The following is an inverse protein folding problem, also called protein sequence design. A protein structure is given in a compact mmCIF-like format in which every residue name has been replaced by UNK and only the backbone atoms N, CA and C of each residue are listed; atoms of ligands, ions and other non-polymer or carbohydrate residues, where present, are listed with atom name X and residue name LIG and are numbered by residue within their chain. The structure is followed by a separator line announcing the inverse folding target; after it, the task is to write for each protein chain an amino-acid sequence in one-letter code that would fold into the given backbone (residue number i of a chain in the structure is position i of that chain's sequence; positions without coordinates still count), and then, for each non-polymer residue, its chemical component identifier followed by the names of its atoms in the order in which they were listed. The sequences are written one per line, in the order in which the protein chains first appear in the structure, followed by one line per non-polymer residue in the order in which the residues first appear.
data_IF_789846134496
#
_entry.id   IF_789846134496
#
_cell.length_a   1.000
_cell.length_b   1.000
_cell.length_c   1.000
_cell.angle_alpha   90.00
_cell.angle_beta   90.00
_cell.angle_gamma   90.00
#
_symmetry.space_group_name_H-M   'P 1'
#
loop_
_entity.id
_entity.type
_entity.pdbx_description
1 polymer ?
#
# COMPACT_ATOMS: atom_id res chain seq x y z
N UNK A 1 -57.55 -42.66 -33.39
CA UNK A 1 -56.47 -42.62 -32.65
C UNK A 1 -55.04 -43.22 -32.88
N UNK A 2 -54.06 -42.71 -32.32
CA UNK A 2 -52.73 -42.99 -32.19
C UNK A 2 -52.26 -42.87 -33.77
N UNK A 3 -51.02 -41.40 -33.55
CA UNK A 3 -49.49 -41.01 -34.52
C UNK A 3 -49.59 -42.41 -35.79
N UNK A 4 -48.57 -41.69 -36.66
CA UNK A 4 -47.38 -41.85 -36.39
C UNK A 4 -46.39 -40.92 -38.11
N UNK A 5 -45.33 -40.35 -37.87
CA UNK A 5 -44.57 -39.49 -38.60
C UNK A 5 -44.25 -39.48 -40.31
N UNK A 6 -44.39 -38.40 -40.89
CA UNK A 6 -42.91 -38.33 -41.96
C UNK A 6 -43.32 -37.12 -42.51
N UNK A 7 -42.33 -36.07 -42.65
CA UNK A 7 -42.04 -35.25 -43.71
C UNK A 7 -41.15 -34.38 -43.19
N UNK A 8 -40.18 -35.09 -44.57
CA UNK A 8 -38.78 -34.80 -44.36
C UNK A 8 -38.14 -34.53 -46.37
N UNK A 9 -37.74 -33.28 -45.61
CA UNK A 9 -37.01 -32.71 -47.35
C UNK A 9 -37.37 -31.73 -48.56
N UNK A 10 -36.96 -31.01 -49.29
CA UNK A 10 -35.85 -30.03 -49.18
C UNK A 10 -35.45 -29.44 -50.18
N UNK A 11 -34.96 -27.92 -50.35
CA UNK A 11 -34.50 -27.32 -51.44
C UNK A 11 -35.17 -26.29 -51.72
N UNK A 12 -34.21 -24.74 -51.28
CA UNK A 12 -34.79 -23.50 -51.93
C UNK A 12 -33.43 -23.14 -51.90
N UNK A 13 -33.18 -22.86 -53.60
CA UNK A 13 -32.06 -22.29 -54.27
C UNK A 13 -31.85 -20.79 -54.46
N UNK A 14 -31.17 -19.83 -53.53
CA UNK A 14 -30.82 -18.94 -54.69
C UNK A 14 -31.45 -17.13 -54.85
N UNK A 15 -31.55 -16.20 -54.53
CA UNK A 15 -31.02 -15.19 -54.96
C UNK A 15 -30.81 -13.98 -54.11
N UNK A 16 -29.97 -13.33 -54.25
CA UNK A 16 -29.71 -11.54 -53.99
C UNK A 16 -29.03 -11.64 -52.74
N UNK A 17 -27.51 -10.77 -52.48
CA UNK A 17 -27.55 -9.64 -53.02
C UNK A 17 -25.75 -9.44 -53.00
N UNK A 18 -25.36 -8.46 -53.74
CA UNK A 18 -24.41 -7.69 -53.82
C UNK A 18 -24.76 -6.03 -52.92
N UNK A 19 -23.53 -6.29 -52.11
CA UNK A 19 -22.53 -4.86 -51.85
C UNK A 19 -21.98 -4.75 -50.32
N UNK A 20 -20.67 -4.23 -50.69
CA UNK A 20 -20.07 -3.40 -49.35
C UNK A 20 -19.40 -4.05 -48.80
N UNK A 21 -17.89 -4.02 -49.25
CA UNK A 21 -16.84 -3.71 -48.47
C UNK A 21 -16.39 -2.51 -47.95
N UNK A 22 -16.50 -2.29 -46.53
CA UNK A 22 -16.06 -1.62 -45.74
C UNK A 22 -15.44 -2.19 -44.04
N UNK A 23 -14.50 -2.44 -44.30
CA UNK A 23 -13.89 -2.93 -43.59
C UNK A 23 -13.09 -2.48 -42.35
N UNK A 24 -13.81 -1.24 -41.42
CA UNK A 24 -13.25 -0.70 -40.39
C UNK A 24 -12.44 -1.34 -39.66
N UNK A 25 -10.96 -0.60 -39.79
CA UNK A 25 -10.36 -1.28 -38.44
C UNK A 25 -10.83 -0.71 -37.05
N UNK A 26 -11.17 -2.05 -36.05
CA UNK A 26 -12.09 -1.37 -35.38
C UNK A 26 -10.20 -2.55 -34.24
N UNK A 27 -9.29 -0.91 -33.49
CA UNK A 27 -8.44 -0.84 -32.82
C UNK A 27 -8.56 -2.11 -31.84
N UNK A 28 -8.00 -3.10 -31.70
CA UNK A 28 -8.47 -3.91 -30.38
C UNK A 28 -7.89 -3.47 -29.12
N UNK A 29 -9.05 -2.76 -28.26
CA UNK A 29 -8.39 -2.55 -26.93
C UNK A 29 -7.99 -3.88 -26.33
N UNK A 30 -7.03 -4.28 -25.93
CA UNK A 30 -6.35 -5.40 -25.20
C UNK A 30 -6.70 -5.03 -23.81
N UNK A 31 -7.46 -5.73 -23.35
CA UNK A 31 -8.35 -6.04 -22.01
C UNK A 31 -6.95 -6.06 -20.82
N UNK A 32 -6.95 -5.38 -20.49
CA UNK A 32 -6.06 -5.42 -18.80
C UNK A 32 -6.82 -6.04 -18.26
N UNK A 33 -6.06 -7.30 -17.56
CA UNK A 33 -6.93 -8.46 -16.70
C UNK A 33 -5.57 -8.61 -15.71
N UNK A 34 -6.71 -8.33 -14.37
CA UNK A 34 -5.76 -8.02 -12.99
C UNK A 34 -5.40 -9.28 -13.07
N UNK A 35 -3.78 -9.74 -12.20
CA UNK A 35 -3.28 -10.83 -11.79
C UNK A 35 -3.09 -11.10 -10.39
N UNK A 36 -3.18 -12.22 -9.79
CA UNK A 36 -2.53 -12.50 -8.36
C UNK A 36 -1.41 -13.40 -8.86
N UNK A 37 -0.20 -12.74 -7.97
CA UNK A 37 0.96 -13.83 -7.81
C UNK A 37 1.30 -13.91 -6.41
N UNK A 38 2.06 -15.20 -6.21
CA UNK A 38 2.49 -16.11 -5.26
C UNK A 38 3.97 -16.02 -5.25
N UNK A 39 4.62 -15.50 -4.08
CA UNK A 39 6.08 -15.94 -4.34
C UNK A 39 6.18 -16.07 -3.24
N UNK A 40 7.03 -17.76 -3.15
CA UNK A 40 7.18 -18.47 -1.93
C UNK A 40 8.41 -19.35 -1.91
N UNK A 41 8.71 -18.92 -0.33
CA UNK A 41 10.04 -20.24 -0.29
C UNK A 41 9.90 -20.87 1.19
N UNK A 42 9.78 -22.05 0.61
CA UNK A 42 9.29 -22.77 1.75
C UNK A 42 7.93 -22.76 2.58
N UNK A 43 8.06 -22.49 3.89
CA UNK A 43 6.29 -22.28 4.67
C UNK A 43 6.25 -20.64 4.70
N UNK A 44 6.87 -19.97 4.34
CA UNK A 44 7.14 -18.21 3.95
C UNK A 44 6.15 -18.02 2.01
N UNK A 45 5.46 -17.55 2.53
CA UNK A 45 4.69 -16.84 1.33
C UNK A 45 4.03 -15.66 1.26
N UNK A 46 4.35 -14.55 0.26
CA UNK A 46 3.26 -13.63 -0.38
C UNK A 46 2.48 -13.44 -1.51
N UNK A 47 1.51 -13.16 -1.30
CA UNK A 47 0.30 -12.65 -2.53
C UNK A 47 0.69 -11.52 -2.86
N UNK A 48 0.75 -11.04 -3.86
CA UNK A 48 0.14 -9.61 -4.59
C UNK A 48 -0.57 -9.34 -5.89
N UNK A 49 -1.31 -8.55 -6.32
CA UNK A 49 -1.96 -8.10 -7.45
C UNK A 49 -1.31 -7.07 -7.87
N UNK A 50 -1.73 -7.51 -9.25
CA UNK A 50 -1.34 -5.91 -10.15
C UNK A 50 -2.46 -4.84 -9.78
N UNK A 51 -3.88 -5.23 -9.24
CA UNK A 51 -4.23 -3.59 -9.16
C UNK A 51 -4.00 -3.51 -7.46
N UNK A 52 -3.67 -2.14 -7.61
CA UNK A 52 -3.16 -1.36 -7.20
C UNK A 52 -1.49 -1.72 -6.63
N UNK A 53 -1.14 -2.81 -7.45
CA UNK A 53 0.45 -3.39 -6.40
C UNK A 53 -0.10 -4.00 -4.99
N UNK A 54 -1.09 -4.57 -4.87
CA UNK A 54 -1.68 -4.73 -3.65
C UNK A 54 -1.05 -5.83 -3.43
N UNK A 55 -0.34 -5.81 -1.53
CA UNK A 55 -0.17 -6.75 -0.59
C UNK A 55 -1.81 -7.81 -0.46
N UNK A 56 -1.58 -8.62 -1.27
CA UNK A 56 -3.01 -9.47 -0.66
C UNK A 56 -3.03 -10.40 0.70
N UNK A 57 -1.53 -11.12 0.80
CA UNK A 57 -1.13 -11.95 2.02
C UNK A 57 0.11 -12.00 2.15
N UNK A 58 0.39 -12.43 3.38
CA UNK A 58 1.70 -12.23 4.19
C UNK A 58 1.62 -14.16 5.15
N UNK A 59 1.98 -15.06 4.94
CA UNK A 59 1.63 -16.18 5.67
C UNK A 59 3.08 -16.61 6.03
N UNK A 60 2.96 -17.15 6.94
CA UNK A 60 4.41 -17.51 8.15
C UNK A 60 3.95 -18.40 9.47
N UNK A 61 4.75 -19.14 9.99
CA UNK A 61 4.51 -20.24 11.23
C UNK A 61 4.52 -19.24 12.76
N UNK A 62 4.19 -19.51 13.65
CA UNK A 62 4.11 -19.40 14.83
C UNK A 62 4.84 -20.19 15.61
N UNK A 63 5.20 -19.82 16.57
CA UNK A 63 6.08 -21.01 17.61
C UNK A 63 5.66 -22.38 17.96
N UNK A 64 4.36 -22.65 17.15
CA UNK A 64 4.21 -23.66 17.45
C UNK A 64 3.76 -24.34 15.97
N UNK A 65 4.66 -23.74 14.37
CA UNK A 65 4.85 -24.25 13.42
C UNK A 65 3.31 -24.37 12.46
N UNK A 66 2.25 -23.20 13.00
CA UNK A 66 0.72 -23.16 12.80
C UNK A 66 1.28 -21.68 11.74
N UNK A 67 0.86 -22.11 10.67
CA UNK A 67 1.01 -21.18 9.47
C UNK A 67 -0.73 -20.37 9.69
N UNK A 68 -0.49 -18.47 9.46
CA UNK A 68 -1.76 -18.09 9.22
C UNK A 68 -1.15 -16.83 8.77
N UNK A 69 -1.95 -15.86 8.24
CA UNK A 69 -1.87 -14.71 7.15
C UNK A 69 -2.06 -13.67 8.10
N UNK A 70 -1.25 -12.99 8.19
CA UNK A 70 -0.50 -11.94 8.77
C UNK A 70 -1.44 -10.52 8.80
N UNK A 71 -1.76 -10.48 7.62
CA UNK A 71 -1.88 -9.10 7.04
C UNK A 71 -3.75 -8.71 6.59
N UNK A 72 -4.31 -7.94 6.96
CA UNK A 72 -5.55 -7.73 6.45
C UNK A 72 -5.92 -7.91 5.16
N UNK A 73 -7.53 -7.60 4.41
CA UNK A 73 -7.60 -7.85 3.49
C UNK A 73 -8.86 -8.39 2.96
N UNK A 74 -8.74 -8.77 1.50
CA UNK A 74 -10.44 -9.82 1.00
C UNK A 74 -9.75 -10.64 0.63
N UNK A 75 -10.72 -11.19 0.29
CA UNK A 75 -10.56 -12.86 -0.84
C UNK A 75 -10.65 -12.54 -2.02
N UNK A 76 -11.28 -11.56 -2.55
CA UNK A 76 -11.65 -11.23 -4.18
C UNK A 76 -11.24 -9.50 -4.12
N UNK A 77 -10.56 -9.80 -5.58
CA UNK A 77 -9.90 -8.39 -5.96
C UNK A 77 -11.48 -7.35 -5.90
N UNK A 78 -12.56 -8.15 -6.48
CA UNK A 78 -13.62 -6.78 -6.54
C UNK A 78 -13.84 -5.91 -5.48
N UNK A 79 -13.62 -6.85 -3.84
CA UNK A 79 -13.77 -6.17 -2.90
C UNK A 79 -12.58 -4.52 -2.68
N UNK A 80 -11.45 -5.09 -3.15
CA UNK A 80 -10.34 -3.98 -3.34
C UNK A 80 -10.58 -2.81 -4.09
N UNK A 81 -11.46 -3.30 -5.50
CA UNK A 81 -11.83 -2.30 -6.32
C UNK A 81 -12.58 -0.87 -5.96
N UNK A 82 -13.00 -1.08 -4.65
CA UNK A 82 -14.40 -0.76 -4.23
C UNK A 82 -14.08 -0.14 -2.61
N UNK A 83 -13.43 -0.56 -2.38
CA UNK A 83 -12.68 0.11 -0.55
C UNK A 83 -12.40 1.36 -0.71
N UNK A 84 -12.48 2.04 0.66
CA UNK A 84 -11.60 2.82 0.96
C UNK A 84 -10.36 2.62 2.47
N UNK A 85 -10.28 1.19 2.58
CA UNK A 85 -9.55 0.81 3.70
C UNK A 85 -7.69 0.87 3.19
N UNK A 86 -7.91 1.08 2.02
CA UNK A 86 -6.10 0.87 1.56
C UNK A 86 -5.41 -0.47 1.77
N UNK A 87 -6.30 -1.70 1.91
CA UNK A 87 -5.44 -2.34 2.32
C UNK A 87 -4.62 -3.34 1.77
N UNK A 88 -3.19 -3.07 2.23
CA UNK A 88 -2.08 -3.59 1.59
C UNK A 88 -1.47 -2.86 0.26
N UNK A 89 -2.49 -2.08 -0.26
CA UNK A 89 -2.13 -1.22 -1.42
C UNK A 89 -1.00 -0.18 -1.41
N UNK A 90 -0.22 -0.26 -2.54
CA UNK A 90 1.15 0.64 -2.57
C UNK A 90 0.24 2.08 -3.14
N UNK A 91 0.47 3.48 -2.45
CA UNK A 91 -0.12 4.50 -1.83
C UNK A 91 0.62 5.76 -2.38
N UNK A 92 0.21 6.42 -3.53
CA UNK A 92 0.92 7.71 -4.04
C UNK A 92 -0.03 8.15 -5.38
N UNK A 93 0.16 9.36 -6.10
CA UNK A 93 1.33 9.78 -6.19
C UNK A 93 2.35 10.57 -4.95
N UNK A 94 1.41 10.76 -3.96
CA UNK A 94 2.14 11.44 -2.80
C UNK A 94 0.90 10.99 -1.43
N UNK A 95 1.92 9.84 -0.68
CA UNK A 95 1.28 9.23 0.26
C UNK A 95 0.94 10.43 1.72
N UNK A 96 0.04 9.82 2.42
CA UNK A 96 -0.84 10.81 3.48
C UNK A 96 -1.44 12.29 2.62
N UNK A 97 -1.46 12.93 3.61
CA UNK A 97 -2.82 14.28 3.27
C UNK A 97 -1.57 15.57 2.78
N UNK A 98 -2.21 16.08 1.97
CA UNK A 98 -1.90 17.21 1.53
C UNK A 98 -2.36 18.34 1.53
N UNK A 99 -2.18 19.38 3.02
CA UNK A 99 -3.14 20.24 3.21
C UNK A 99 -4.28 21.29 1.92
N UNK A 100 -5.26 21.30 2.07
CA UNK A 100 -6.26 22.06 1.47
C UNK A 100 -6.20 21.31 -0.46
N UNK A 101 -5.79 20.49 -0.01
CA UNK A 101 -6.28 19.93 -1.51
C UNK A 101 -5.55 20.86 -3.03
N UNK A 102 -4.21 21.37 -2.53
CA UNK A 102 -3.61 21.63 -3.10
C UNK A 102 -2.18 21.99 -2.99
N UNK A 103 -0.77 22.51 -3.75
CA UNK A 103 0.12 22.84 -3.29
C UNK A 103 0.60 24.22 -4.38
N UNK A 104 2.18 24.61 -4.38
CA UNK A 104 2.56 25.26 -5.15
C UNK A 104 4.07 25.18 -5.63
N UNK A 105 4.44 24.95 -7.27
CA UNK A 105 5.51 24.80 -7.16
C UNK A 105 5.57 25.62 -8.61
N UNK A 106 6.96 25.51 -8.38
CA UNK A 106 7.45 26.91 -9.56
C UNK A 106 6.83 27.67 -9.77
N UNK A 107 6.15 28.46 -8.35
CA UNK A 107 5.48 29.63 -8.83
C UNK A 107 4.00 29.17 -9.33
N UNK A 108 3.46 28.25 -9.47
CA UNK A 108 2.31 27.65 -10.03
C UNK A 108 1.80 26.79 -9.23
N UNK A 109 0.16 27.19 -8.66
CA UNK A 109 -0.48 26.46 -7.90
C UNK A 109 -1.37 25.38 -8.21
N UNK A 110 -1.52 24.34 -8.22
CA UNK A 110 -1.72 22.86 -8.53
C UNK A 110 -3.16 23.04 -7.43
N UNK A 111 -3.91 22.09 -8.32
CA UNK A 111 -4.77 21.82 -7.42
C UNK A 111 -5.33 20.45 -7.21
N UNK A 112 -5.56 19.58 -6.39
CA UNK A 112 -5.62 18.15 -6.39
C UNK A 112 -7.29 17.85 -5.81
N UNK A 113 -7.41 16.64 -6.35
CA UNK A 113 -8.82 15.93 -5.73
C UNK A 113 -9.00 16.08 -4.45
N UNK A 114 -10.05 17.00 -3.78
CA UNK A 114 -10.51 16.45 -2.08
C UNK A 114 -11.20 15.53 -1.67
N UNK A 115 -10.31 14.31 -1.58
CA UNK A 115 -10.96 12.93 -1.40
C UNK A 115 -10.77 12.99 0.33
N UNK A 116 -10.86 13.68 1.04
CA UNK A 116 -10.54 13.61 2.78
C UNK A 116 -10.51 14.94 3.22
N UNK A 117 -11.90 15.12 3.14
CA UNK A 117 -12.75 16.55 3.76
C UNK A 117 -12.26 18.00 2.72
N UNK A 118 -11.37 18.36 2.88
CA UNK A 118 -10.64 19.58 2.37
C UNK A 118 -9.27 19.26 1.64
N UNK A 119 -9.06 18.15 2.08
CA UNK A 119 -7.53 17.51 1.91
C UNK A 119 -7.67 16.73 0.57
N UNK A 120 -6.45 16.09 0.01
CA UNK A 120 -5.63 15.47 -0.55
C UNK A 120 -5.43 14.16 0.40
N UNK A 121 -5.23 12.94 -0.06
CA UNK A 121 -5.03 11.98 0.93
C UNK A 121 -4.50 10.93 -0.15
N UNK A 122 -3.49 10.20 -0.20
CA UNK A 122 -3.22 9.03 -0.69
C UNK A 122 -3.06 8.95 -2.34
N UNK A 123 -2.71 10.23 -2.80
CA UNK A 123 -2.41 10.59 -4.24
C UNK A 123 -4.11 10.72 -4.88
N UNK A 124 -5.17 11.05 -4.13
CA UNK A 124 -6.80 11.37 -4.89
C UNK A 124 -7.51 10.32 -4.82
N UNK A 125 -9.01 10.66 -5.50
CA UNK A 125 -9.84 9.85 -5.85
C UNK A 125 -9.26 8.42 -6.37
N UNK A 126 -8.67 8.62 -7.58
CA UNK A 126 -8.14 7.42 -8.69
C UNK A 126 -6.28 6.98 -8.20
N UNK A 127 -5.70 7.47 -6.81
CA UNK A 127 -4.00 7.25 -6.70
C UNK A 127 -4.06 5.55 -6.95
N UNK A 128 -2.64 5.44 -6.85
CA UNK A 128 -2.13 4.46 -7.18
C UNK A 128 -2.67 2.70 -6.90
N UNK A 129 -3.00 2.72 -6.10
CA UNK A 129 -3.64 2.09 -4.88
C UNK A 129 -5.29 1.49 -6.07
N UNK A 130 -5.82 2.21 -6.71
CA UNK A 130 -6.61 2.21 -7.78
C UNK A 130 -6.36 1.60 -9.13
N UNK A 131 -5.29 1.30 -9.43
CA UNK A 131 -5.29 1.32 -10.83
C UNK A 131 -4.99 -0.16 -10.73
N UNK A 132 -4.52 -0.43 -12.86
CA UNK A 132 -4.08 -1.80 -12.73
C UNK A 132 -2.15 -1.56 -13.50
N UNK A 133 -1.58 -1.98 -12.38
CA UNK A 133 0.05 -2.01 -13.05
C UNK A 133 0.37 -3.42 -14.21
N UNK A 134 1.13 -3.06 -14.89
CA UNK A 134 1.90 -3.86 -16.05
C UNK A 134 2.49 -4.69 -15.01
N UNK A 135 2.82 -5.83 -15.41
CA UNK A 135 3.84 -6.68 -14.61
C UNK A 135 5.21 -6.71 -15.77
N UNK A 136 6.16 -6.09 -15.12
CA UNK A 136 7.31 -5.79 -15.91
C UNK A 136 8.26 -6.80 -16.15
N UNK A 137 8.48 -8.18 -14.89
CA UNK A 137 9.01 -8.71 -14.71
C UNK A 137 8.71 -9.74 -13.32
N UNK A 138 9.19 -10.97 -13.63
CA UNK A 138 8.63 -12.03 -12.77
C UNK A 138 9.54 -13.20 -13.20
N UNK A 139 10.52 -13.47 -11.65
CA UNK A 139 10.93 -14.47 -11.21
C UNK A 139 10.84 -15.48 -10.41
N UNK A 140 10.57 -16.61 -10.76
CA UNK A 140 10.53 -17.91 -9.53
C UNK A 140 11.88 -18.08 -9.36
N UNK A 141 11.71 -19.29 -8.11
CA UNK A 141 13.08 -20.02 -7.80
C UNK A 141 13.38 -19.69 -6.30
N UNK A 142 14.62 -20.13 -6.23
CA UNK A 142 14.52 -19.71 -4.29
C UNK A 142 14.58 -18.39 -3.95
N UNK A 143 14.70 -17.14 -4.53
CA UNK A 143 14.69 -15.94 -4.19
C UNK A 143 13.34 -14.85 -5.65
N UNK A 144 12.40 -15.74 -5.11
CA UNK A 144 11.39 -15.39 -6.27
C UNK A 144 11.33 -13.90 -6.09
N UNK A 145 10.91 -12.73 -6.82
CA UNK A 145 10.38 -11.82 -7.12
C UNK A 145 9.63 -11.00 -8.34
N UNK A 146 8.85 -10.25 -8.59
CA UNK A 146 7.91 -9.68 -9.13
C UNK A 146 7.74 -7.59 -9.37
N UNK A 147 8.34 -7.48 -10.08
CA UNK A 147 8.70 -6.19 -10.46
C UNK A 147 7.35 -5.57 -11.53
N UNK A 148 6.09 -4.91 -10.92
CA UNK A 148 5.40 -4.10 -10.99
C UNK A 148 5.61 -2.49 -12.01
N UNK A 149 5.29 -2.28 -13.03
CA UNK A 149 5.07 -0.86 -14.02
C UNK A 149 3.97 0.13 -13.73
N UNK A 150 3.88 1.05 -13.34
CA UNK A 150 2.73 2.03 -14.13
C UNK A 150 3.50 3.16 -14.65
N UNK A 151 2.35 3.57 -15.16
CA UNK A 151 2.62 5.27 -16.10
C UNK A 151 1.69 6.21 -15.88
N UNK A 152 1.76 7.18 -14.70
CA UNK A 152 1.19 8.32 -14.25
C UNK A 152 1.25 9.52 -15.09
N UNK A 153 -0.25 9.79 -15.46
CA UNK A 153 0.33 10.72 -16.99
C UNK A 153 0.41 12.18 -15.86
N UNK A 154 1.59 13.69 -16.93
CA UNK A 154 1.06 14.78 -16.68
C UNK A 154 -0.62 15.34 -16.44
N UNK A 155 -0.92 15.78 -15.45
CA UNK A 155 -2.16 16.03 -14.57
C UNK A 155 -2.87 14.93 -14.22
N UNK A 156 -2.28 13.60 -13.82
CA UNK A 156 -3.05 12.80 -13.28
C UNK A 156 -3.61 13.03 -11.72
N UNK A 157 -4.94 13.22 -11.31
CA UNK A 157 -5.12 13.69 -9.88
C UNK A 157 -4.39 14.79 -9.96
N UNK A 158 -4.19 15.80 -10.74
CA UNK A 158 -3.87 17.51 -10.33
C UNK A 158 -2.39 17.19 -9.87
N UNK A 159 -1.55 16.32 -10.19
CA UNK A 159 -0.07 16.38 -10.29
C UNK A 159 0.63 16.38 -11.14
N UNK A 160 1.75 17.73 -11.73
CA UNK A 160 2.17 17.64 -12.59
C UNK A 160 3.01 16.69 -13.22
N UNK A 161 3.15 16.57 -14.66
CA UNK A 161 4.40 15.95 -14.86
C UNK A 161 3.91 14.19 -15.22
N UNK A 162 4.93 13.41 -16.11
CA UNK A 162 4.43 12.57 -16.39
C UNK A 162 5.59 11.61 -15.53
N UNK A 163 5.17 10.61 -14.70
CA UNK A 163 5.63 9.93 -13.83
C UNK A 163 5.85 8.19 -14.11
N UNK A 164 6.81 7.46 -14.52
CA UNK A 164 7.16 6.24 -14.41
C UNK A 164 7.66 5.55 -13.26
N UNK A 165 6.43 5.14 -12.60
CA UNK A 165 6.70 4.41 -11.22
C UNK A 165 6.86 2.20 -11.37
N UNK A 166 7.58 2.25 -10.41
CA UNK A 166 8.04 0.81 -10.43
C UNK A 166 8.21 0.41 -8.97
N UNK A 167 7.58 -1.01 -8.68
CA UNK A 167 7.66 -1.64 -7.06
C UNK A 167 8.03 -2.96 -7.20
N UNK A 168 8.90 -3.49 -7.01
CA UNK A 168 9.42 -4.76 -6.98
C UNK A 168 9.18 -5.50 -5.29
N UNK A 169 8.26 -6.32 -5.45
CA UNK A 169 8.13 -7.41 -4.23
C UNK A 169 8.92 -8.60 -4.31
N UNK A 170 10.14 -9.17 -3.53
CA UNK A 170 11.50 -10.20 -3.28
C UNK A 170 10.97 -10.56 -2.14
N UNK A 171 10.98 -12.01 -2.06
CA UNK A 171 11.50 -12.67 -0.93
C UNK A 171 13.03 -13.10 -1.30
N UNK A 172 13.41 -12.06 0.04
CA UNK A 172 15.25 -12.67 -0.24
C UNK A 172 15.78 -13.64 0.92
N UNK A 173 15.72 -13.33 1.92
CA UNK A 173 15.63 -15.13 2.82
C UNK A 173 14.58 -15.73 3.21
N UNK A 174 14.79 -16.58 4.12
CA UNK A 174 13.58 -17.38 5.09
C UNK A 174 13.09 -16.23 5.76
N UNK A 175 11.94 -16.26 5.67
CA UNK A 175 10.93 -15.34 6.42
C UNK A 175 11.08 -13.27 6.51
N UNK A 176 11.61 -13.43 5.07
CA UNK A 176 12.46 -11.84 4.90
C UNK A 176 12.00 -11.24 3.91
N UNK A 177 11.47 -10.22 3.44
CA UNK A 177 10.76 -10.13 1.81
C UNK A 177 11.13 -8.26 1.74
N UNK A 178 11.66 -7.94 0.94
CA UNK A 178 11.54 -6.54 0.77
C UNK A 178 10.84 -5.80 -0.25
N UNK A 179 10.29 -4.69 0.14
CA UNK A 179 9.49 -4.01 -1.04
C UNK A 179 10.11 -2.27 -1.39
N UNK A 180 11.14 -2.58 -2.89
CA UNK A 180 11.56 -1.75 -3.52
C UNK A 180 10.81 -0.80 -4.75
N UNK A 181 10.44 0.13 -4.33
CA UNK A 181 9.83 1.87 -5.04
C UNK A 181 10.66 2.53 -5.58
N UNK A 182 10.19 2.93 -6.81
CA UNK A 182 11.19 3.68 -7.63
C UNK A 182 10.36 4.47 -8.55
N UNK A 183 10.78 5.94 -8.35
CA UNK A 183 10.01 6.84 -9.76
C UNK A 183 11.09 7.59 -10.10
N UNK A 184 10.30 7.80 -11.55
CA UNK A 184 11.20 8.73 -12.72
C UNK A 184 10.26 9.88 -13.26
N UNK A 185 10.50 11.03 -12.84
CA UNK A 185 10.02 12.23 -13.63
C UNK A 185 10.51 12.14 -14.77
N UNK A 186 9.19 12.31 -15.88
CA UNK A 186 9.76 12.15 -16.97
C UNK A 186 9.91 13.75 -17.89
N UNK A 187 9.51 14.72 -17.30
CA UNK A 187 9.17 15.99 -18.55
C UNK A 187 9.02 17.12 -17.00
N UNK A 188 8.57 17.45 -15.84
CA UNK A 188 8.61 18.03 -14.89
C UNK A 188 8.84 17.83 -13.32
N UNK A 189 9.04 18.68 -12.98
CA UNK A 189 8.97 18.36 -11.35
C UNK A 189 7.79 18.09 -10.97
N UNK A 190 7.83 17.16 -9.89
CA UNK A 190 6.74 16.85 -9.09
C UNK A 190 6.99 16.20 -7.26
N UNK A 191 6.04 16.40 -6.93
CA UNK A 191 6.34 15.94 -5.57
C UNK A 191 5.97 14.33 -5.50
N UNK A 192 6.64 13.73 -5.04
CA UNK A 192 6.71 12.09 -4.93
C UNK A 192 6.96 11.57 -3.57
N UNK A 193 5.89 10.70 -3.04
CA UNK A 193 6.19 10.33 -1.65
C UNK A 193 5.70 8.85 -1.74
N UNK A 194 6.03 7.38 -2.00
CA UNK A 194 5.21 6.35 -1.95
C UNK A 194 5.26 5.43 -0.51
N UNK A 195 3.76 4.84 -0.18
CA UNK A 195 4.15 3.96 0.97
C UNK A 195 3.53 2.85 0.21
N UNK A 196 3.64 1.75 0.77
CA UNK A 196 3.19 0.33 1.60
C UNK A 196 2.31 0.03 2.21
N UNK A 197 0.41 0.16 2.14
CA UNK A 197 -0.32 0.39 3.07
C UNK A 197 -0.77 -1.17 3.84
N UNK A 198 0.11 -1.69 4.16
CA UNK A 198 0.02 -3.17 4.83
C UNK A 198 -1.16 -3.18 6.50
N UNK A 199 -1.65 -3.65 6.66
CA UNK A 199 -2.50 -3.41 7.85
C UNK A 199 -1.99 -5.27 8.65
N UNK A 200 -1.11 -4.84 9.60
CA UNK A 200 -0.37 -5.88 10.09
C UNK A 200 -0.85 -6.29 11.12
N UNK A 201 -1.51 -7.80 11.40
CA UNK A 201 -1.55 -8.40 12.86
C UNK A 201 -1.05 -10.01 12.95
N UNK A 202 0.20 -9.84 13.64
CA UNK A 202 0.99 -10.80 13.91
C UNK A 202 0.62 -12.20 14.32
N UNK A 203 -0.68 -12.27 15.07
CA UNK A 203 -1.71 -13.25 15.59
C UNK A 203 -2.61 -13.75 14.41
N UNK A 204 -2.40 -13.21 13.28
CA UNK A 204 -3.22 -13.71 12.17
C UNK A 204 -4.48 -12.96 12.14
N UNK A 205 -4.95 -12.39 10.71
CA UNK A 205 -5.53 -11.51 10.62
C UNK A 205 -7.31 -11.94 10.84
N UNK A 206 -7.43 -12.66 11.60
CA UNK A 206 -8.62 -12.90 12.27
C UNK A 206 -8.31 -13.01 13.46
N UNK A 207 -7.70 -12.54 14.68
CA UNK A 207 -6.81 -12.93 15.71
C UNK A 207 -7.40 -11.59 16.49
N UNK A 208 -8.24 -10.95 16.46
CA UNK A 208 -9.08 -9.77 16.96
C UNK A 208 -8.13 -8.23 16.87
N UNK A 209 -7.56 -7.79 18.37
CA UNK A 209 -7.03 -6.58 18.35
C UNK A 209 -5.71 -6.39 18.87
N UNK A 210 -5.12 -5.73 18.27
CA UNK A 210 -3.73 -5.34 18.19
C UNK A 210 -3.35 -4.97 19.43
N UNK A 211 -4.38 -4.26 20.30
CA UNK A 211 -3.76 -3.90 21.48
C UNK A 211 -2.74 -4.36 22.64
N UNK A 212 -2.47 -5.70 22.37
CA UNK A 212 -1.57 -6.35 23.41
C UNK A 212 -0.44 -6.71 22.57
N UNK A 213 -0.23 -6.29 21.50
CA UNK A 213 1.23 -6.25 20.37
C UNK A 213 1.86 -5.45 21.13
N UNK A 214 3.59 -5.81 21.25
CA UNK A 214 4.39 -4.67 21.74
C UNK A 214 5.03 -3.99 20.51
N UNK A 215 5.17 -2.47 20.84
CA UNK A 215 5.49 -2.07 19.38
C UNK A 215 6.96 -1.20 20.09
N UNK A 216 7.85 -1.40 19.32
CA UNK A 216 9.05 -0.56 19.54
C UNK A 216 9.34 0.46 18.36
N UNK A 217 9.13 1.70 18.46
CA UNK A 217 9.62 2.63 16.82
C UNK A 217 11.12 3.08 17.53
N UNK A 218 12.13 3.40 16.31
CA UNK A 218 13.20 4.02 16.66
C UNK A 218 12.69 5.89 16.16
N UNK A 219 12.30 6.51 16.48
CA UNK A 219 12.07 7.59 16.49
C UNK A 219 11.82 8.44 17.74
N UNK A 220 12.35 9.56 17.80
CA UNK A 220 12.40 10.64 19.03
C UNK A 220 11.21 11.63 18.73
N UNK A 221 11.05 11.69 17.79
CA UNK A 221 9.90 12.76 17.36
C UNK A 221 8.48 12.21 16.69
N UNK A 222 7.72 13.28 16.90
CA UNK A 222 6.49 13.18 15.49
C UNK A 222 6.27 14.71 15.20
N UNK A 223 5.28 14.56 13.69
CA UNK A 223 4.79 15.42 13.45
C UNK A 223 3.80 15.78 13.85
N UNK A 224 3.26 16.82 14.55
CA UNK A 224 1.67 17.09 15.45
C UNK A 224 0.84 17.40 14.61
N UNK A 225 -0.50 17.03 14.56
CA UNK A 225 -1.40 17.43 13.68
C UNK A 225 -2.88 18.32 14.01
N UNK A 226 -3.07 18.99 13.37
CA UNK A 226 -4.75 19.73 13.44
C UNK A 226 -5.61 18.76 13.75
N UNK A 227 -6.45 19.02 13.81
CA UNK A 227 -7.95 18.22 13.87
C UNK A 227 -8.42 17.92 12.69
N UNK A 228 -8.08 18.09 11.50
CA UNK A 228 -8.09 17.53 10.09
C UNK A 228 -6.68 16.57 9.60
N UNK A 229 -5.77 16.48 10.72
CA UNK A 229 -4.77 15.63 10.80
C UNK A 229 -3.97 15.51 9.51
N UNK A 230 -3.52 17.11 9.51
CA UNK A 230 -2.70 17.89 8.78
C UNK A 230 -1.69 18.67 9.71
N UNK A 231 -0.40 18.24 9.45
CA UNK A 231 0.85 18.91 10.06
C UNK A 231 1.04 20.31 10.44
N UNK A 232 1.31 20.24 11.41
CA UNK A 232 1.18 21.59 12.14
C UNK A 232 2.13 22.54 11.46
N UNK A 233 3.41 21.55 10.85
CA UNK A 233 5.04 21.96 10.81
C UNK A 233 5.81 22.02 11.89
N UNK A 234 5.49 21.48 13.08
CA UNK A 234 6.34 20.83 14.12
C UNK A 234 6.60 19.72 14.38
N UNK A 235 7.95 19.80 14.80
CA UNK A 235 8.71 18.60 14.86
C UNK A 235 9.04 18.45 16.62
N UNK A 236 8.06 17.85 17.40
CA UNK A 236 7.62 17.67 18.58
C UNK A 236 8.62 16.53 19.36
N UNK A 237 9.02 16.16 20.03
CA UNK A 237 9.25 15.07 21.09
C UNK A 237 8.55 14.14 21.33
N UNK A 238 8.89 13.09 21.86
CA UNK A 238 7.86 12.01 22.06
C UNK A 238 8.38 11.82 23.81
N UNK A 239 8.91 12.20 24.45
CA UNK A 239 9.07 12.31 25.76
C UNK A 239 8.43 12.31 26.46
N UNK A 240 7.59 11.78 27.14
CA UNK A 240 6.88 11.84 28.55
C UNK A 240 5.22 11.65 27.87
N UNK A 241 5.26 11.49 26.58
CA UNK A 241 3.87 11.84 26.14
C UNK A 241 3.24 10.40 25.64
N UNK A 242 2.11 10.14 25.33
CA UNK A 242 1.40 8.73 24.72
C UNK A 242 1.88 8.54 23.77
N UNK A 243 2.63 8.68 22.92
CA UNK A 243 3.22 8.56 21.71
C UNK A 243 5.05 7.82 22.02
N UNK A 244 5.61 7.86 23.21
CA UNK A 244 6.50 7.35 23.37
C UNK A 244 6.67 5.90 23.13
N UNK A 245 7.09 5.34 21.81
CA UNK A 245 7.72 4.01 21.84
C UNK A 245 9.03 3.80 21.81
N UNK A 246 10.01 4.56 21.59
CA UNK A 246 11.06 4.24 21.78
C UNK A 246 11.82 3.38 22.49
N UNK A 247 11.02 2.40 23.93
CA UNK A 247 11.20 1.38 23.70
C UNK A 247 10.32 0.93 24.08
N UNK A 248 10.09 -1.19 23.92
CA UNK A 248 8.93 -1.84 23.74
C UNK A 248 8.04 -1.55 24.44
N UNK A 249 6.85 -1.04 23.67
CA UNK A 249 5.55 -1.14 25.11
C UNK A 249 4.57 -1.49 24.68
N UNK A 250 3.21 -1.95 25.00
CA UNK A 250 1.70 -2.50 24.50
C UNK A 250 1.12 -1.04 23.43
N UNK A 251 0.52 -1.76 22.36
CA UNK A 251 -0.29 -0.63 21.55
C UNK A 251 -1.24 0.08 22.72
N UNK A 252 -1.85 -0.79 23.48
CA UNK A 252 -2.75 -0.35 24.59
C UNK A 252 -2.61 0.36 25.50
N UNK A 253 -1.17 0.57 26.03
CA UNK A 253 -0.62 1.08 27.23
C UNK A 253 -0.74 2.44 26.97
N UNK A 254 -0.87 3.37 26.39
CA UNK A 254 -1.43 4.60 26.08
C UNK A 254 -2.85 4.93 25.09
N UNK A 255 -3.33 4.38 24.16
CA UNK A 255 -4.14 4.79 23.38
C UNK A 255 -5.05 5.64 23.36
N UNK A 256 -5.59 4.88 24.69
CA UNK A 256 -6.87 5.78 25.34
C UNK A 256 -6.39 7.26 25.69
N UNK A 257 -5.43 7.97 25.59
CA UNK A 257 -4.79 9.16 25.64
C UNK A 257 -4.59 9.90 24.68
N UNK A 258 -4.79 9.12 23.73
CA UNK A 258 -4.74 9.49 22.03
C UNK A 258 -6.12 9.46 21.39
N UNK A 259 -6.85 10.77 21.60
CA UNK A 259 -8.35 10.23 20.96
C UNK A 259 -8.52 10.06 19.14
N UNK A 260 -9.23 9.25 18.96
CA UNK A 260 -9.34 8.39 18.24
C UNK A 260 -8.34 6.97 17.98
N UNK A 261 -7.39 7.04 18.78
CA UNK A 261 -5.88 6.01 18.77
C UNK A 261 -4.54 6.77 17.48
N UNK A 262 -3.81 5.67 17.37
CA UNK A 262 -2.53 6.08 16.74
C UNK A 262 -2.76 6.27 15.28
N UNK A 263 -2.33 7.45 14.81
CA UNK A 263 -2.48 8.13 13.41
C UNK A 263 -1.63 9.22 13.01
N UNK A 264 -0.01 8.94 13.26
CA UNK A 264 0.76 9.97 13.65
C UNK A 264 2.23 9.85 12.72
N UNK A 265 2.80 10.25 12.48
CA UNK A 265 4.12 10.33 11.48
C UNK A 265 5.42 10.76 12.58
N UNK A 266 6.22 9.26 12.60
CA UNK A 266 7.00 9.40 13.76
C UNK A 266 8.29 9.87 12.42
N UNK A 267 9.37 10.36 12.92
CA UNK A 267 10.39 10.94 12.45
C UNK A 267 11.68 10.12 12.82
N UNK A 268 12.29 9.67 12.10
CA UNK A 268 13.37 8.49 12.39
C UNK A 268 14.60 8.46 13.20
N UNK A 269 14.96 8.50 14.27
CA UNK A 269 16.60 8.60 14.47
C UNK A 269 17.52 7.87 14.13
N UNK A 270 18.81 8.22 14.16
CA UNK A 270 20.03 7.92 13.93
C UNK A 270 20.09 7.49 12.39
N UNK A 271 21.82 7.34 11.81
CA UNK A 271 22.21 7.04 10.75
C UNK A 271 21.71 5.74 10.07
N UNK A 272 21.55 5.88 8.94
CA UNK A 272 21.20 4.43 8.19
C UNK A 272 22.40 3.71 8.15
N UNK A 273 22.58 2.77 8.58
CA UNK A 273 23.75 1.63 8.07
C UNK A 273 24.47 1.30 7.00
N UNK A 274 25.54 0.63 6.65
CA UNK A 274 26.09 1.21 5.47
C UNK A 274 25.37 0.39 4.18
N UNK A 275 23.81 -0.07 3.95
CA UNK A 275 23.37 -0.09 3.01
C UNK A 275 22.70 0.76 2.98
N UNK A 276 22.26 1.50 3.49
CA UNK A 276 21.10 2.95 3.76
C UNK A 276 19.99 2.64 3.66
N UNK A 277 19.75 1.77 5.06
CA UNK A 277 18.58 1.90 5.53
C UNK A 277 18.88 1.66 7.29
N UNK A 278 18.09 1.59 7.86
CA UNK A 278 17.85 2.00 9.34
C UNK A 278 16.45 1.13 9.92
N UNK A 279 16.69 0.75 10.97
CA UNK A 279 15.75 0.25 11.49
C UNK A 279 14.87 0.63 12.21
N UNK A 280 13.38 1.02 11.80
CA UNK A 280 12.24 1.61 11.79
C UNK A 280 11.00 1.07 12.92
N UNK A 281 11.04 0.00 12.84
CA UNK A 281 10.06 -0.10 14.13
C UNK A 281 10.17 -1.84 14.13
N UNK A 282 9.94 -2.05 15.41
CA UNK A 282 10.03 -3.66 15.82
C UNK A 282 8.25 -3.74 16.49
N UNK A 283 7.93 -5.26 15.81
CA UNK A 283 6.39 -5.52 16.26
C UNK A 283 6.68 -6.60 16.80
N UNK A 284 6.22 -7.31 18.20
CA UNK A 284 5.96 -8.71 18.88
C UNK A 284 4.29 -8.93 19.08
N UNK A 285 3.56 -10.05 18.63
CA UNK A 285 2.70 -10.79 19.19
C UNK A 285 2.96 -12.06 19.82
N UNK A 286 2.78 -11.75 21.49
CA UNK A 286 3.07 -12.50 21.96
C UNK A 286 2.91 -14.05 22.62
N UNK A 287 1.35 -14.11 21.75
CA UNK A 287 0.66 -15.41 21.81
C UNK A 287 1.43 -16.35 20.92
N UNK A 288 1.34 -15.90 19.49
CA UNK A 288 1.94 -16.74 18.26
C UNK A 288 3.56 -16.79 18.63
N UNK A 289 3.91 -15.90 19.02
CA UNK A 289 5.65 -15.41 18.88
C UNK A 289 6.36 -14.53 18.02
N UNK A 290 5.75 -14.42 16.59
CA UNK A 290 5.50 -13.71 15.65
C UNK A 290 6.49 -12.44 16.38
N UNK A 291 7.62 -11.98 15.24
CA UNK A 291 8.35 -10.50 15.33
C UNK A 291 8.51 -10.22 13.99
N UNK A 292 8.12 -9.04 13.88
CA UNK A 292 8.20 -7.99 12.53
C UNK A 292 9.41 -7.27 12.62
N UNK A 293 10.28 -7.15 12.24
CA UNK A 293 11.09 -6.09 12.24
C UNK A 293 11.12 -5.46 10.78
N UNK A 294 10.92 -4.32 10.96
CA UNK A 294 11.01 -3.25 9.21
C UNK A 294 12.21 -2.31 9.68
N UNK A 295 12.79 -1.84 8.18
CA UNK A 295 13.68 -1.47 7.87
C UNK A 295 13.71 -0.63 6.81
N UNK A 296 14.54 0.79 6.40
CA UNK A 296 13.64 1.45 5.58
C UNK A 296 15.05 2.52 5.79
N UNK A 297 14.71 3.19 4.25
CA UNK A 297 15.32 4.34 3.91
C UNK A 297 15.08 5.65 4.02
N UNK A 298 13.53 5.40 4.41
CA UNK A 298 12.78 7.05 4.49
C UNK A 298 13.41 7.44 6.03
N UNK A 299 12.91 8.72 5.59
CA UNK A 299 13.00 10.04 6.82
C UNK A 299 11.83 9.46 8.16
N UNK A 300 10.77 9.45 7.67
CA UNK A 300 9.67 9.06 8.35
C UNK A 300 8.47 7.43 8.49
N UNK A 301 7.98 7.21 9.38
CA UNK A 301 6.95 6.32 9.67
C UNK A 301 5.46 6.72 10.18
N UNK A 302 4.36 6.41 8.92
CA UNK A 302 3.31 6.30 9.89
C UNK A 302 2.76 5.22 10.81
N UNK A 303 2.41 5.37 11.49
CA UNK A 303 1.97 4.75 12.65
C UNK A 303 0.03 4.55 13.12
N UNK A 304 -0.45 4.13 12.49
CA UNK A 304 -1.88 3.94 12.55
C UNK A 304 -2.50 2.84 12.80
N UNK A 305 -2.83 2.46 13.82
CA UNK A 305 -4.00 1.51 14.40
C UNK A 305 -5.54 1.22 14.08
N UNK A 306 -5.60 1.43 12.72
CA UNK A 306 -6.64 0.94 12.48
C UNK A 306 -8.04 1.18 12.58
N UNK A 307 -8.10 2.86 13.07
CA UNK A 307 -9.02 3.53 13.78
C UNK A 307 -10.58 3.78 13.61
N UNK A 308 -10.17 3.95 11.97
CA UNK A 308 -11.44 3.76 11.16
C UNK A 308 -12.01 2.86 10.93
N UNK A 309 -11.44 1.21 11.13
CA UNK A 309 -11.99 0.16 10.70
C UNK A 309 -13.05 0.01 11.44
N UNK A 310 -14.37 -0.11 10.95
CA UNK A 310 -15.88 -0.45 11.96
C UNK A 310 -16.48 -1.40 10.97
N UNK A 311 -16.29 -2.81 11.06
CA UNK A 311 -17.71 -3.78 10.31
C UNK A 311 -17.38 -4.16 9.50
N UNK A 312 -15.81 -4.53 9.08
CA UNK A 312 -15.23 -4.34 7.52
C UNK A 312 -15.30 -6.32 7.12
N UNK A 313 -16.07 -6.36 6.16
CA UNK A 313 -16.20 -7.90 5.94
C UNK A 313 -14.56 -8.37 5.38
N UNK A 314 -13.77 -8.81 5.75
CA UNK A 314 -12.34 -9.10 5.44
C UNK A 314 -12.58 -11.14 4.59
N UNK A 315 -10.94 -11.08 4.69
CA UNK A 315 -11.16 -12.59 4.33
C UNK A 315 -11.44 -13.53 5.22
N UNK A 316 -12.07 -15.02 4.80
CA UNK A 316 -12.50 -16.15 5.38
C UNK A 316 -14.04 -15.47 6.24
N UNK A 317 -14.67 -14.85 5.68
CA UNK A 317 -15.83 -14.41 6.19
C UNK A 317 -15.74 -13.59 7.82
N UNK A 318 -14.43 -13.42 8.06
CA UNK A 318 -14.23 -12.50 9.61
C UNK A 318 -14.33 -11.10 9.08
N UNK A 319 -15.07 -10.72 10.34
CA UNK A 319 -15.18 -9.41 10.30
C UNK A 319 -13.87 -8.08 11.14
N UNK A 320 -13.42 -7.91 10.25
CA UNK A 320 -12.21 -6.80 11.01
C UNK A 320 -13.27 -5.11 11.59
N UNK A 321 -12.74 -5.29 13.06
CA UNK A 321 -13.20 -4.07 13.75
C UNK A 321 -11.37 -3.25 14.01
N UNK A 322 -12.39 -2.41 14.84
CA UNK A 322 -11.41 -0.65 15.21
C UNK A 322 -9.72 -1.45 15.68
N UNK A 323 -8.83 -1.03 15.30
CA UNK A 323 -7.40 -1.61 16.28
C UNK A 323 -7.48 -3.28 15.94
N UNK A 324 -7.89 -4.28 15.00
CA UNK A 324 -7.38 -5.13 14.78
C UNK A 324 -6.23 -5.18 13.88
N UNK A 325 -5.78 -4.09 13.46
CA UNK A 325 -4.53 -4.40 12.99
C UNK A 325 -3.81 -2.97 13.01
N UNK A 326 -2.59 -3.07 12.39
CA UNK A 326 -1.71 -1.65 12.70
C UNK A 326 -1.06 -1.48 11.46
N UNK A 327 -0.27 0.21 10.54
CA UNK A 327 0.48 -0.03 10.08
C UNK A 327 1.62 0.61 10.17
N UNK A 328 2.49 0.54 9.66
CA UNK A 328 4.35 0.82 9.67
C UNK A 328 4.09 1.22 8.14
N UNK A 329 4.20 2.31 7.45
CA UNK A 329 3.95 3.51 6.01
C UNK A 329 4.96 3.92 6.56
N UNK A 330 6.53 3.83 5.86
CA UNK A 330 7.65 4.41 6.25
C UNK A 330 7.37 5.35 4.19
N UNK A 331 7.40 6.39 4.98
CA UNK A 331 7.50 8.04 4.15
C UNK A 331 8.73 8.88 4.11
N UNK A 332 7.91 9.96 3.84
CA UNK A 332 8.44 11.18 3.65
C UNK A 332 7.16 11.62 4.75
N UNK A 333 7.93 13.04 5.65
CA UNK A 333 6.65 13.59 6.25
C UNK A 333 5.31 13.67 5.76
N UNK A 334 4.51 14.01 6.00
CA UNK A 334 3.01 14.39 5.45
C UNK A 334 2.56 15.76 5.44
N UNK A 335 1.93 16.58 4.27
CA UNK A 335 2.07 17.93 4.09
C UNK A 335 3.63 18.56 3.82
N UNK A 336 4.67 17.61 3.73
CA UNK A 336 5.95 18.26 3.40
C UNK A 336 6.28 19.71 2.28
N UNK A 337 5.51 19.55 1.19
CA UNK A 337 5.45 20.62 0.24
C UNK A 337 4.52 21.66 0.70
N UNK A 338 4.44 21.81 2.59
CA UNK A 338 3.73 23.03 2.32
C UNK A 338 5.08 23.16 3.22
N UNK A 339 5.93 22.40 3.89
CA UNK A 339 6.57 22.39 5.29
C UNK A 339 8.18 23.04 4.56
N UNK A 340 8.57 23.99 5.05
CA UNK A 340 9.78 23.73 4.08
C UNK A 340 11.45 23.40 5.53
N UNK A 341 10.93 23.33 6.63
CA UNK A 341 12.06 22.92 7.14
C UNK A 341 11.82 20.81 7.81
N UNK A 342 10.42 20.72 6.43
CA UNK A 342 9.93 19.10 6.41
C UNK A 342 11.55 18.17 5.34
N UNK A 343 11.69 17.38 4.94
CA UNK A 343 12.50 16.75 3.84
C UNK A 343 11.58 17.42 2.63
N UNK A 344 12.58 17.38 1.09
CA UNK A 344 12.43 17.74 -0.12
C UNK A 344 11.33 16.91 -0.72
N UNK A 345 10.15 16.59 -0.79
CA UNK A 345 9.88 15.17 -1.42
C UNK A 345 9.64 15.49 -3.13
N UNK A 346 9.99 17.08 -3.61
CA UNK A 346 9.80 17.46 -5.26
C UNK A 346 10.95 16.66 -5.74
N UNK A 347 10.94 16.07 -6.97
CA UNK A 347 11.42 15.41 -7.82
C UNK A 347 11.31 15.84 -9.21
N UNK A 348 12.57 16.27 -10.05
CA UNK A 348 12.63 16.85 -11.10
C UNK A 348 13.01 15.87 -12.07
N UNK A 349 13.31 15.81 -13.67
CA UNK A 349 13.46 15.17 -14.87
C UNK A 349 15.11 14.54 -14.35
N UNK A 350 15.70 13.92 -14.64
CA UNK A 350 17.05 12.92 -14.24
C UNK A 350 17.20 12.41 -12.79
N UNK A 351 15.86 13.14 -11.41
CA UNK A 351 15.96 12.86 -10.85
C UNK A 351 15.62 11.46 -10.50
N UNK A 352 15.85 10.50 -9.10
CA UNK A 352 15.59 8.83 -9.50
C UNK A 352 14.62 8.89 -7.43
N UNK A 353 13.51 8.96 -7.52
CA UNK A 353 13.08 8.79 -6.33
C UNK A 353 13.56 7.12 -5.78
N UNK A 354 13.79 6.63 -4.58
CA UNK A 354 13.87 5.01 -4.38
C UNK A 354 13.55 5.27 -2.93
N UNK A 355 12.62 4.26 -2.58
CA UNK A 355 12.24 3.91 -1.23
C UNK A 355 12.36 2.31 -1.03
N UNK A 356 12.93 2.08 -0.12
CA UNK A 356 13.67 0.80 0.22
C UNK A 356 12.48 0.09 1.24
N UNK A 357 11.79 -0.85 2.02
CA UNK A 357 11.37 -1.37 2.90
C UNK A 357 11.83 -2.99 2.67
N UNK A 358 12.20 -3.73 4.31
CA UNK A 358 12.95 -4.42 4.23
C UNK A 358 12.32 -5.33 5.47
N UNK A 359 11.12 -6.12 5.62
CA UNK A 359 10.44 -6.84 6.77
C UNK A 359 11.06 -7.95 6.93
N UNK A 360 11.57 -8.14 8.07
CA UNK A 360 12.55 -9.33 9.04
C UNK A 360 10.95 -10.06 9.60
N UNK A 361 10.52 -11.27 9.86
CA UNK A 361 10.40 -11.89 10.54
C UNK A 361 11.35 -12.47 11.41
N UNK A 362 10.43 -12.79 12.57
CA UNK A 362 11.33 -14.04 13.55
C UNK A 362 10.39 -14.33 14.51
N UNK A 363 10.63 -15.22 14.76
CA UNK A 363 9.80 -16.13 15.88
C UNK A 363 10.42 -16.44 16.91
N UNK A 364 9.57 -16.04 18.02
CA UNK A 364 10.79 -16.37 19.69
C UNK A 364 9.70 -17.43 20.03
N UNK A 365 10.22 -18.17 20.69
CA UNK A 365 9.78 -19.69 21.33
C UNK A 365 8.89 -19.26 22.81
#
# INVERSE_FOLDING_TARGET
MARNNNNSLLFISLSLLVLGLLSGLCCGENKRVVGIYELRRGEFSVKVSSWGATILSVILPDNKGKLDDVVLGYDRIGSYVNETTYFGALVGRVANRIGGARFTLGGKTYHLYPNDGKNSLHGGHRGFNQVIWDVRERVEGEFPYITFHYHSFDGEQGFPGDLDVFVTYKIDEDYTFSVMMRAEPRNKPTPINLAQHSYWNLGGHASGTILKNLVQIFGSHITPVDRNLIPTGEIAPVEGTPYDFREPRTVGSGIDNVPGGYDINYVLDGPADGQGVKKVAVVEEPRSGRVLELWSNQPGVQFYTANFIHHVLGKEGHYYEQHSALCLETQDFPDAIHHPNFPNEVYGPNDVYKHYMLYKFSIKK
#
